data_IF_870364970210
#
_entry.id   IF_870364970210
#
_cell.length_a   1.000
_cell.length_b   1.000
_cell.length_c   1.000
_cell.angle_alpha   90.00
_cell.angle_beta   90.00
_cell.angle_gamma   90.00
#
_symmetry.space_group_name_H-M   'P 1'
#
loop_
_entity.id
_entity.type
_entity.pdbx_description
1 polymer ?
#
# COMPACT_ATOMS: atom_id res chain seq x y z
N UNK A 1 -87.10 -15.51 -32.01
CA UNK A 1 -85.87 -15.44 -32.57
C UNK A 1 -84.87 -14.53 -30.89
N UNK A 2 -84.80 -15.39 -30.31
CA UNK A 2 -83.86 -15.53 -29.21
C UNK A 2 -82.59 -14.80 -29.21
N UNK A 3 -82.04 -13.75 -28.54
CA UNK A 3 -81.06 -13.02 -28.68
C UNK A 3 -80.14 -13.95 -27.44
N UNK A 4 -79.17 -14.60 -27.70
CA UNK A 4 -77.82 -15.26 -27.19
C UNK A 4 -76.76 -14.21 -26.68
N UNK A 5 -76.58 -13.59 -25.61
CA UNK A 5 -75.30 -12.81 -25.32
C UNK A 5 -74.16 -13.68 -24.57
N UNK A 6 -73.25 -13.90 -25.01
CA UNK A 6 -72.33 -14.81 -24.34
C UNK A 6 -71.64 -13.99 -23.08
N UNK A 7 -70.80 -14.16 -22.17
CA UNK A 7 -70.52 -13.36 -21.20
C UNK A 7 -69.01 -12.94 -21.39
N UNK A 8 -68.52 -11.97 -21.05
CA UNK A 8 -67.16 -11.80 -20.90
C UNK A 8 -65.32 -12.46 -20.20
N UNK A 9 -65.12 -12.79 -20.67
CA UNK A 9 -64.10 -13.27 -19.58
C UNK A 9 -63.62 -12.38 -18.52
N UNK A 10 -63.55 -13.36 -17.86
CA UNK A 10 -63.19 -12.79 -16.52
C UNK A 10 -61.30 -12.23 -16.16
N UNK A 11 -61.41 -10.86 -15.70
CA UNK A 11 -60.39 -9.92 -15.69
C UNK A 11 -59.64 -10.88 -13.92
N UNK A 12 -59.16 -11.71 -13.92
CA UNK A 12 -58.27 -12.65 -13.24
C UNK A 12 -56.61 -12.74 -13.82
N UNK A 13 -56.31 -12.83 -14.84
CA UNK A 13 -55.03 -13.62 -15.13
C UNK A 13 -53.69 -12.46 -14.74
N UNK A 14 -54.03 -11.15 -14.41
CA UNK A 14 -52.75 -10.51 -14.36
C UNK A 14 -52.53 -10.36 -12.83
N UNK A 15 -53.78 -10.31 -12.08
CA UNK A 15 -53.41 -10.47 -10.26
C UNK A 15 -52.30 -11.39 -10.13
N UNK A 16 -52.63 -13.06 -10.45
CA UNK A 16 -51.73 -14.13 -10.21
C UNK A 16 -50.34 -13.91 -11.06
N UNK A 17 -50.16 -13.24 -11.74
CA UNK A 17 -48.91 -12.69 -12.98
C UNK A 17 -48.25 -11.57 -11.66
N UNK A 18 -48.94 -10.81 -11.11
CA UNK A 18 -48.64 -9.68 -9.68
C UNK A 18 -47.91 -10.50 -9.27
N UNK A 19 -49.00 -11.24 -8.70
CA UNK A 19 -48.55 -11.74 -7.14
C UNK A 19 -47.23 -12.72 -7.95
N UNK A 20 -47.21 -13.63 -9.06
CA UNK A 20 -45.80 -13.97 -9.02
C UNK A 20 -44.52 -13.54 -9.14
N UNK A 21 -44.63 -11.94 -10.22
CA UNK A 21 -43.80 -11.04 -9.73
C UNK A 21 -43.39 -10.76 -8.87
N UNK A 22 -44.13 -9.87 -7.92
CA UNK A 22 -43.79 -9.34 -6.53
C UNK A 22 -43.29 -11.00 -5.83
N UNK A 23 -43.89 -12.12 -5.77
CA UNK A 23 -43.18 -13.29 -4.82
C UNK A 23 -41.26 -13.64 -5.50
N UNK A 24 -41.54 -13.29 -6.68
CA UNK A 24 -40.05 -14.19 -7.65
C UNK A 24 -38.83 -12.29 -7.02
N UNK A 25 -39.88 -11.61 -7.05
CA UNK A 25 -38.60 -10.02 -6.82
C UNK A 25 -38.18 -10.12 -5.03
N UNK A 26 -38.90 -10.71 -4.07
CA UNK A 26 -39.15 -10.42 -2.94
C UNK A 26 -38.22 -11.95 -2.79
N UNK A 27 -38.35 -12.82 -3.37
CA UNK A 27 -37.25 -14.07 -3.26
C UNK A 27 -36.08 -13.63 -3.59
N UNK A 28 -35.98 -13.11 -4.81
CA UNK A 28 -34.65 -12.39 -5.32
C UNK A 28 -33.73 -11.78 -4.00
N UNK A 29 -34.64 -10.60 -3.75
CA UNK A 29 -34.07 -10.26 -2.59
C UNK A 29 -33.62 -10.48 -1.57
N UNK A 30 -34.57 -11.80 -0.57
CA UNK A 30 -34.11 -12.06 0.11
C UNK A 30 -32.84 -12.85 0.09
N UNK A 31 -32.90 -13.90 -1.11
CA UNK A 31 -31.63 -14.56 -2.00
C UNK A 31 -30.73 -13.83 -1.33
N UNK A 32 -30.52 -12.58 -2.04
CA UNK A 32 -29.21 -11.49 -2.39
C UNK A 32 -28.97 -11.39 -0.74
N UNK A 33 -30.26 -11.23 0.06
CA UNK A 33 -29.57 -10.62 1.24
C UNK A 33 -28.91 -11.73 2.26
N UNK A 34 -29.20 -13.08 1.20
CA UNK A 34 -28.77 -14.59 2.54
C UNK A 34 -27.63 -15.04 1.47
N UNK A 35 -27.54 -14.69 0.40
CA UNK A 35 -25.93 -15.40 -0.08
C UNK A 35 -25.42 -14.03 -0.31
N UNK A 36 -25.47 -12.65 -0.27
CA UNK A 36 -24.24 -11.81 0.05
C UNK A 36 -24.22 -11.84 1.89
N UNK A 37 -22.19 -12.50 1.59
CA UNK A 37 -21.53 -12.26 2.76
C UNK A 37 -21.32 -10.77 2.89
N UNK A 38 -21.26 -10.44 4.44
CA UNK A 38 -20.80 -8.75 4.90
C UNK A 38 -20.09 -7.92 4.05
N UNK A 39 -19.17 -8.69 3.33
CA UNK A 39 -18.17 -7.79 2.12
C UNK A 39 -18.77 -7.08 1.11
N UNK A 40 -19.76 -8.07 0.77
CA UNK A 40 -20.80 -7.24 -0.43
C UNK A 40 -21.61 -5.76 -0.11
N UNK A 41 -21.45 -5.93 1.01
CA UNK A 41 -22.49 -4.57 1.54
C UNK A 41 -21.21 -3.75 2.21
N UNK A 42 -20.07 -3.76 2.24
CA UNK A 42 -19.00 -2.87 2.70
C UNK A 42 -18.60 -1.70 1.27
N UNK A 43 -18.81 -2.55 -0.03
CA UNK A 43 -18.17 -2.17 -0.98
C UNK A 43 -19.35 -1.80 -1.58
N UNK A 44 -20.90 -0.90 -1.36
CA UNK A 44 -21.61 -0.32 -1.58
C UNK A 44 -21.34 1.23 -1.46
N UNK A 45 -20.62 2.14 -0.93
CA UNK A 45 -20.75 4.06 -1.55
C UNK A 45 -21.14 4.08 0.37
N UNK A 46 -21.54 3.72 1.18
CA UNK A 46 -22.14 3.93 1.87
C UNK A 46 -21.81 4.17 3.48
N UNK A 47 -20.60 3.58 3.37
CA UNK A 47 -18.75 4.00 4.35
C UNK A 47 -19.01 5.47 4.42
N UNK A 48 -18.81 6.13 3.79
CA UNK A 48 -17.64 7.32 3.60
C UNK A 48 -18.34 8.48 4.50
N UNK A 49 -20.01 8.90 5.01
CA UNK A 49 -20.36 9.62 5.66
C UNK A 49 -20.61 8.94 6.61
N UNK A 50 -20.11 8.45 7.44
CA UNK A 50 -20.43 8.04 9.20
C UNK A 50 -19.76 8.52 10.17
N UNK A 51 -20.80 8.73 11.19
CA UNK A 51 -20.92 9.52 12.52
C UNK A 51 -19.48 8.64 13.05
N UNK A 52 -18.59 7.88 12.62
CA UNK A 52 -17.61 6.76 13.25
C UNK A 52 -16.11 7.19 12.55
N UNK A 53 -16.66 7.77 11.08
CA UNK A 53 -15.15 8.64 10.61
C UNK A 53 -15.15 10.12 10.50
N UNK A 54 -16.32 10.75 10.90
CA UNK A 54 -16.68 12.07 11.55
C UNK A 54 -15.74 11.86 12.91
N UNK A 55 -15.46 11.13 13.67
CA UNK A 55 -15.18 11.01 14.99
C UNK A 55 -13.83 10.60 14.94
N UNK A 56 -13.31 9.90 14.02
CA UNK A 56 -11.82 9.26 13.92
C UNK A 56 -11.45 10.98 13.48
N UNK A 57 -11.90 11.38 12.39
CA UNK A 57 -11.13 12.11 11.25
C UNK A 57 -10.89 13.59 12.79
N UNK A 58 -12.13 14.10 13.50
CA UNK A 58 -12.02 14.93 14.32
C UNK A 58 -10.90 15.19 15.66
N UNK A 59 -10.98 13.32 15.98
CA UNK A 59 -10.01 13.08 16.56
C UNK A 59 -8.48 13.39 16.58
N UNK A 60 -8.12 13.27 15.40
CA UNK A 60 -7.13 13.75 14.77
C UNK A 60 -6.74 15.16 14.21
N UNK A 61 -7.66 15.84 14.34
CA UNK A 61 -7.99 17.53 13.78
C UNK A 61 -8.17 17.81 12.19
N UNK A 62 -8.74 16.66 12.07
CA UNK A 62 -8.84 16.64 10.46
C UNK A 62 -10.72 16.59 10.24
N UNK A 63 -11.10 17.19 8.71
CA UNK A 63 -12.15 16.99 8.59
C UNK A 63 -12.55 16.34 7.71
N UNK A 64 -14.00 14.89 7.99
CA UNK A 64 -14.44 14.00 6.99
C UNK A 64 -14.37 14.70 5.81
N UNK A 65 -14.04 13.73 4.48
CA UNK A 65 -14.46 14.02 3.55
C UNK A 65 -15.65 13.99 2.74
N UNK A 66 -16.00 15.44 2.27
CA UNK A 66 -17.67 14.88 1.84
C UNK A 66 -18.11 14.04 1.19
N UNK A 67 -18.87 12.90 1.09
CA UNK A 67 -19.43 12.21 0.15
C UNK A 67 -19.65 12.99 -0.66
N UNK A 68 -19.09 12.58 -1.85
CA UNK A 68 -19.56 12.75 -3.06
C UNK A 68 -21.25 12.53 -3.54
N UNK A 69 -21.56 13.76 -4.33
CA UNK A 69 -22.87 13.41 -4.97
C UNK A 69 -23.34 12.25 -5.85
N UNK A 70 -21.89 11.88 -6.56
CA UNK A 70 -22.14 10.73 -7.42
C UNK A 70 -22.53 9.23 -6.47
N UNK A 71 -21.92 9.58 -5.10
CA UNK A 71 -21.65 8.58 -4.02
C UNK A 71 -20.62 7.63 -4.63
N UNK A 72 -19.55 8.03 -4.97
CA UNK A 72 -18.54 7.08 -5.62
C UNK A 72 -17.31 8.00 -4.75
N UNK A 73 -16.88 6.99 -4.34
CA UNK A 73 -15.45 6.84 -3.37
C UNK A 73 -14.48 7.67 -3.86
N UNK A 74 -13.44 8.59 -3.30
CA UNK A 74 -12.09 9.08 -3.58
C UNK A 74 -11.47 7.65 -3.53
N UNK A 75 -10.86 7.74 -5.18
CA UNK A 75 -9.79 6.71 -5.25
C UNK A 75 -8.57 7.27 -4.30
N UNK A 76 -7.78 6.10 -4.16
CA UNK A 76 -6.70 6.63 -3.82
C UNK A 76 -5.44 5.88 -4.01
N UNK A 77 -4.79 6.74 -4.56
CA UNK A 77 -3.15 6.61 -5.57
C UNK A 77 -2.10 6.85 -4.79
N UNK A 78 -1.09 5.26 -4.56
CA UNK A 78 0.10 5.05 -3.88
C UNK A 78 0.79 5.17 -5.24
N UNK A 79 1.97 6.51 -4.83
CA UNK A 79 3.06 6.42 -5.85
C UNK A 79 4.49 6.84 -5.06
N UNK A 80 4.96 5.40 -5.31
CA UNK A 80 6.15 5.08 -4.92
C UNK A 80 6.76 5.10 -5.64
N UNK A 81 8.17 5.54 -5.15
CA UNK A 81 9.89 5.39 -5.88
C UNK A 81 10.85 4.24 -5.29
N UNK A 82 10.80 3.49 -6.43
CA UNK A 82 11.75 2.50 -6.15
C UNK A 82 13.59 2.18 -6.50
N UNK A 83 13.80 1.64 -6.05
CA UNK A 83 15.36 1.51 -6.29
C UNK A 83 15.82 -0.09 -5.94
N UNK A 84 16.72 -0.70 -5.12
CA UNK A 84 16.71 -2.40 -5.42
C UNK A 84 15.51 -2.95 -4.10
N UNK A 85 15.01 -2.02 -3.17
CA UNK A 85 14.22 -2.31 -2.45
C UNK A 85 12.39 -3.32 -2.74
N UNK A 86 13.35 -4.53 -3.54
CA UNK A 86 11.90 -5.56 -4.20
C UNK A 86 11.28 -5.80 -2.67
N UNK A 87 11.62 -6.26 -1.66
CA UNK A 87 11.15 -6.96 -0.66
C UNK A 87 9.96 -6.07 -0.18
N UNK A 88 10.69 -4.67 0.02
CA UNK A 88 9.60 -3.54 0.97
C UNK A 88 8.77 -3.52 -0.21
N UNK A 89 8.94 -3.60 -1.68
CA UNK A 89 7.80 -3.41 -2.36
C UNK A 89 6.81 -3.91 -2.56
N UNK A 90 7.33 -5.46 -2.23
CA UNK A 90 6.65 -6.50 -1.81
C UNK A 90 5.35 -6.55 -0.72
N UNK A 91 6.34 -6.42 0.22
CA UNK A 91 5.71 -6.34 1.96
C UNK A 91 4.83 -4.51 1.54
N UNK A 92 4.90 -3.60 0.90
CA UNK A 92 3.93 -2.18 0.75
C UNK A 92 2.81 -2.81 0.45
N UNK A 93 2.94 -3.66 -1.24
CA UNK A 93 1.83 -4.33 -2.12
C UNK A 93 1.05 -4.49 -1.22
N UNK A 94 1.40 -5.99 -0.15
CA UNK A 94 0.43 -6.72 0.35
C UNK A 94 -0.10 -6.06 1.57
N UNK A 95 0.48 -5.10 1.96
CA UNK A 95 -0.30 -4.37 3.59
C UNK A 95 -1.39 -3.23 3.20
N UNK A 96 -0.95 -2.58 1.73
CA UNK A 96 -1.63 -1.74 1.49
C UNK A 96 -2.74 -2.05 0.24
N UNK A 97 -2.83 -3.19 -0.06
CA UNK A 97 -3.39 -3.83 -1.44
C UNK A 97 -4.97 -3.41 -1.20
N UNK A 98 -5.12 -3.73 -0.30
CA UNK A 98 -7.18 -4.07 0.22
C UNK A 98 -7.68 -2.13 -0.10
N UNK A 99 -6.69 -1.38 0.65
CA UNK A 99 -7.27 -0.03 0.70
C UNK A 99 -6.52 1.28 -0.49
N UNK A 100 -5.87 0.46 -1.29
CA UNK A 100 -5.35 1.35 -2.04
C UNK A 100 -5.74 0.77 -3.67
N UNK A 101 -6.49 1.92 -4.39
CA UNK A 101 -6.74 1.78 -5.95
C UNK A 101 -6.17 1.47 -6.73
N UNK A 102 -4.94 2.26 -6.94
CA UNK A 102 -4.02 1.99 -7.60
C UNK A 102 -2.70 1.80 -7.30
N UNK A 103 -1.89 1.63 -7.50
CA UNK A 103 -0.09 1.86 -7.07
C UNK A 103 1.27 1.87 -8.51
N UNK A 104 1.52 3.04 -8.43
CA UNK A 104 2.30 3.88 -9.44
C UNK A 104 3.43 3.72 -9.03
N UNK A 105 4.21 2.53 -9.65
CA UNK A 105 5.88 2.26 -9.28
C UNK A 105 6.43 3.14 -10.27
N UNK A 106 7.23 3.72 -9.35
CA UNK A 106 8.06 5.07 -10.19
C UNK A 106 9.72 4.54 -10.05
N UNK A 107 10.50 4.64 -11.15
CA UNK A 107 11.37 4.20 -11.69
C UNK A 107 12.23 4.85 -12.40
N UNK A 108 13.63 5.35 -11.76
CA UNK A 108 14.37 6.29 -12.57
C UNK A 108 15.49 5.34 -13.04
N UNK A 109 15.74 5.42 -14.56
CA UNK A 109 17.32 4.93 -15.41
C UNK A 109 18.64 5.98 -14.70
N UNK A 110 18.41 6.39 -13.85
CA UNK A 110 19.37 7.55 -13.17
C UNK A 110 19.17 7.31 -11.36
N UNK A 111 20.94 7.79 -10.96
CA UNK A 111 20.80 7.50 -9.64
C UNK A 111 21.05 9.38 -9.25
N UNK A 112 21.08 9.94 -8.14
CA UNK A 112 20.80 11.40 -8.11
C UNK A 112 21.69 12.11 -8.35
N UNK A 113 22.96 11.07 -8.64
CA UNK A 113 23.95 11.80 -9.39
C UNK A 113 24.15 11.89 -10.79
N UNK A 114 23.48 11.75 -11.26
CA UNK A 114 23.10 11.55 -12.66
C UNK A 114 23.59 9.92 -13.44
N UNK A 115 24.01 8.94 -12.72
CA UNK A 115 24.89 8.04 -13.46
C UNK A 115 23.53 7.05 -13.61
N UNK A 116 23.82 6.36 -15.16
CA UNK A 116 23.35 5.03 -15.27
C UNK A 116 22.83 4.38 -14.03
N UNK A 117 21.94 3.72 -14.34
CA UNK A 117 20.96 2.95 -12.90
C UNK A 117 20.47 1.55 -13.90
N UNK A 118 20.41 0.41 -12.88
CA UNK A 118 19.64 -0.86 -13.56
C UNK A 118 18.05 -0.65 -13.13
N UNK A 119 17.34 -1.10 -14.18
CA UNK A 119 15.95 -0.68 -13.86
C UNK A 119 15.45 -2.55 -13.09
N UNK A 120 16.20 -2.25 -11.74
CA UNK A 120 15.59 -3.98 -11.08
C UNK A 120 14.31 -3.84 -11.01
N UNK A 121 13.28 -3.18 -10.64
CA UNK A 121 12.04 -3.05 -10.54
C UNK A 121 11.24 -3.53 -12.23
N UNK A 122 11.63 -3.39 -13.05
CA UNK A 122 11.22 -3.44 -14.46
C UNK A 122 12.09 -4.35 -14.87
N UNK A 123 13.01 -5.28 -14.40
CA UNK A 123 13.53 -6.42 -14.52
C UNK A 123 13.11 -7.61 -13.96
N UNK A 124 12.39 -7.37 -13.00
CA UNK A 124 11.55 -8.31 -11.89
C UNK A 124 10.30 -8.32 -11.50
N UNK A 125 9.76 -7.53 -12.99
CA UNK A 125 8.09 -6.90 -12.34
C UNK A 125 7.14 -8.38 -12.51
N UNK A 126 7.58 -9.53 -13.23
CA UNK A 126 6.64 -10.61 -12.50
C UNK A 126 6.60 -11.56 -11.81
N UNK A 127 7.71 -10.74 -10.43
CA UNK A 127 7.83 -11.23 -8.96
C UNK A 127 6.46 -10.58 -8.41
N UNK A 128 5.95 -9.61 -9.01
CA UNK A 128 4.95 -8.97 -8.30
C UNK A 128 3.28 -9.29 -9.34
N UNK A 129 3.18 -10.08 -9.84
CA UNK A 129 2.10 -11.02 -11.05
C UNK A 129 0.82 -11.08 -9.92
N UNK A 130 1.05 -11.20 -8.80
CA UNK A 130 -0.36 -11.22 -8.08
C UNK A 130 -1.23 -9.48 -7.66
N UNK A 131 0.00 -8.80 -7.89
CA UNK A 131 -1.02 -7.38 -7.71
C UNK A 131 -1.20 -6.26 -9.13
N UNK A 132 -0.83 -7.21 -10.31
CA UNK A 132 -1.07 -6.62 -11.42
C UNK A 132 -2.29 -6.26 -11.89
N UNK A 133 -3.11 -6.47 -11.39
CA UNK A 133 -4.78 -5.46 -11.26
C UNK A 133 -4.38 -4.63 -11.04
N UNK A 134 -4.11 -3.87 -9.51
CA UNK A 134 -3.91 -2.69 -9.17
C UNK A 134 -2.21 -1.38 -9.56
N UNK A 135 -1.25 -2.33 -10.31
CA UNK A 135 0.08 -2.19 -10.29
C UNK A 135 0.19 -1.27 -11.84
N UNK A 136 0.77 -0.33 -11.89
CA UNK A 136 1.48 0.57 -12.81
C UNK A 136 2.66 0.81 -12.90
N UNK A 137 3.17 0.18 -14.10
CA UNK A 137 4.92 0.82 -14.15
C UNK A 137 4.61 2.66 -14.54
N UNK A 138 5.84 3.15 -14.18
CA UNK A 138 5.95 4.47 -14.77
C UNK A 138 7.49 4.44 -14.70
N UNK A 139 8.11 4.19 -16.09
CA UNK A 139 9.74 4.61 -15.95
C UNK A 139 9.92 6.30 -16.11
N UNK A 140 10.96 6.88 -15.09
CA UNK A 140 11.25 8.38 -15.55
C UNK A 140 12.01 9.09 -16.24
N UNK A 141 10.92 9.81 -17.24
CA UNK A 141 11.85 10.47 -18.46
C UNK A 141 12.27 11.51 -18.30
N UNK A 142 13.46 12.53 -18.84
CA UNK A 142 14.31 13.31 -18.10
C UNK A 142 14.52 14.00 -19.71
N UNK A 143 13.48 14.66 -20.05
CA UNK A 143 13.38 15.37 -21.21
C UNK A 143 14.47 17.11 -21.08
N UNK A 144 14.73 17.26 -22.19
CA UNK A 144 15.77 18.50 -21.82
C UNK A 144 15.30 19.43 -21.50
N UNK A 145 13.55 19.95 -22.02
CA UNK A 145 12.94 20.75 -21.48
C UNK A 145 12.49 20.82 -20.02
N UNK A 146 12.57 19.57 -19.21
CA UNK A 146 12.09 19.42 -17.51
C UNK A 146 13.05 20.76 -17.19
N UNK A 147 12.28 21.61 -16.78
CA UNK A 147 12.51 22.44 -16.09
C UNK A 147 11.72 22.53 -14.40
N UNK A 148 11.92 21.60 -13.65
CA UNK A 148 10.94 21.84 -12.53
C UNK A 148 10.91 23.21 -11.42
N UNK A 149 9.73 23.89 -11.56
CA UNK A 149 9.59 24.43 -10.51
C UNK A 149 10.10 24.24 -9.30
N UNK A 150 11.13 24.48 -8.18
CA UNK A 150 11.33 24.46 -6.86
C UNK A 150 10.05 24.89 -6.02
N UNK A 151 8.98 23.87 -5.77
CA UNK A 151 8.31 24.18 -4.93
C UNK A 151 8.52 23.78 -3.29
N UNK A 152 9.93 24.01 -2.62
CA UNK A 152 9.94 23.99 -0.97
C UNK A 152 8.77 24.42 -0.29
N UNK A 153 8.60 25.54 -0.76
CA UNK A 153 8.03 26.19 0.51
C UNK A 153 6.50 25.94 0.58
N UNK A 154 5.73 26.05 -0.37
CA UNK A 154 4.72 25.93 -0.74
C UNK A 154 4.32 24.05 -0.03
N UNK A 155 5.18 22.68 -0.56
CA UNK A 155 4.93 21.92 0.03
C UNK A 155 5.45 21.79 1.78
N UNK A 156 6.11 22.50 2.06
CA UNK A 156 5.99 22.31 3.80
C UNK A 156 4.46 22.64 4.53
N UNK A 157 4.29 23.57 3.79
CA UNK A 157 3.02 24.49 3.86
C UNK A 157 1.69 23.83 3.96
N UNK A 158 1.66 23.07 2.93
CA UNK A 158 0.53 21.49 2.56
C UNK A 158 0.92 20.11 3.30
N UNK A 159 1.99 20.13 4.34
CA UNK A 159 2.17 18.87 4.83
C UNK A 159 1.79 19.19 6.40
N UNK A 160 0.43 17.91 6.50
CA UNK A 160 0.42 17.30 7.89
C UNK A 160 1.21 16.56 8.31
N UNK A 161 1.82 16.33 9.64
CA UNK A 161 2.14 15.29 10.63
C UNK A 161 1.00 14.34 11.57
N UNK A 162 1.21 13.18 11.05
CA UNK A 162 0.71 12.20 11.60
C UNK A 162 1.89 11.35 12.20
N UNK A 163 1.34 11.33 13.79
CA UNK A 163 2.68 10.72 14.69
C UNK A 163 2.05 8.94 14.71
N UNK A 164 2.80 8.26 14.63
CA UNK A 164 2.89 6.98 14.94
C UNK A 164 1.40 6.14 14.07
N UNK A 165 1.72 6.75 12.40
CA UNK A 165 1.11 6.22 11.44
C UNK A 165 1.45 5.42 10.55
N UNK A 166 2.97 4.95 10.52
CA UNK A 166 3.44 4.20 9.60
C UNK A 166 5.00 3.67 10.06
N UNK A 167 5.09 2.77 9.84
CA UNK A 167 6.74 2.41 10.06
C UNK A 167 7.96 2.64 8.74
N UNK A 168 9.01 2.91 9.05
CA UNK A 168 9.79 3.14 8.08
C UNK A 168 11.55 2.29 8.79
N UNK A 169 11.88 1.62 7.66
CA UNK A 169 13.01 1.42 7.22
C UNK A 169 13.81 2.28 6.32
N UNK A 170 15.19 2.63 6.53
CA UNK A 170 16.06 3.02 5.89
C UNK A 170 17.07 2.01 5.28
N UNK A 171 17.18 0.96 5.73
CA UNK A 171 18.54 -0.02 5.75
C UNK A 171 18.11 -1.22 6.00
N UNK A 172 16.97 -1.56 6.19
CA UNK A 172 16.53 -3.05 6.33
C UNK A 172 16.91 -4.35 5.17
N UNK A 173 17.87 -4.94 4.55
CA UNK A 173 17.98 -5.68 3.70
C UNK A 173 18.44 -6.95 3.99
N UNK A 174 18.47 -7.90 3.60
CA UNK A 174 18.86 -9.39 3.91
C UNK A 174 20.13 -9.50 3.19
N UNK A 175 20.80 -8.68 2.58
CA UNK A 175 22.11 -8.58 2.06
C UNK A 175 22.93 -7.50 2.22
N UNK A 176 24.42 -7.74 2.41
CA UNK A 176 25.19 -6.33 2.84
C UNK A 176 25.65 -6.01 1.74
N UNK A 177 25.37 -6.44 0.47
CA UNK A 177 25.72 -5.74 -0.84
C UNK A 177 24.83 -4.68 -1.40
N UNK A 178 23.19 -5.13 -1.14
CA UNK A 178 22.15 -4.30 -0.93
C UNK A 178 22.22 -2.95 -0.16
N UNK A 179 22.77 -3.22 0.81
CA UNK A 179 23.11 -2.20 2.17
C UNK A 179 24.52 -1.31 1.83
N UNK A 180 25.18 -2.01 1.21
CA UNK A 180 26.19 -0.93 1.13
C UNK A 180 25.94 0.06 -0.46
N UNK A 181 25.42 -0.81 -1.25
CA UNK A 181 24.68 -0.29 -2.47
C UNK A 181 23.32 1.35 -2.21
N UNK A 182 23.03 0.63 -1.26
CA UNK A 182 22.07 2.04 -0.69
C UNK A 182 22.68 2.94 -0.01
N UNK A 183 23.62 2.87 1.08
CA UNK A 183 24.49 3.75 1.34
C UNK A 183 25.54 4.41 -0.04
N UNK A 184 26.22 3.99 -0.62
CA UNK A 184 26.75 4.50 -2.03
C UNK A 184 25.53 5.34 -2.60
N UNK A 185 24.11 5.32 -2.79
CA UNK A 185 23.05 6.18 -2.89
C UNK A 185 22.76 7.31 -2.46
N UNK A 186 22.97 7.74 -1.11
CA UNK A 186 22.53 9.12 -0.09
C UNK A 186 23.18 10.12 -1.08
N UNK A 187 22.00 11.24 -0.46
CA UNK A 187 22.45 12.38 -0.81
C UNK A 187 23.67 13.15 0.03
N UNK A 188 23.86 12.78 1.40
CA UNK A 188 24.57 13.22 2.20
C UNK A 188 25.88 11.94 1.94
N UNK A 189 26.88 12.68 0.71
CA UNK A 189 27.99 12.06 0.33
C UNK A 189 29.07 11.07 2.10
N UNK A 190 29.21 12.39 2.75
CA UNK A 190 29.96 12.25 3.85
C UNK A 190 29.42 10.25 4.89
N UNK A 191 28.28 10.35 4.74
CA UNK A 191 27.72 9.31 5.29
C UNK A 191 28.11 7.88 4.33
N UNK A 192 28.91 8.12 2.99
CA UNK A 192 29.80 7.22 1.86
C UNK A 192 30.96 7.08 2.64
N UNK A 193 31.43 7.15 3.63
CA UNK A 193 32.93 7.29 3.87
C UNK A 193 33.51 6.07 4.02
N UNK A 194 35.06 5.48 3.68
CA UNK A 194 35.80 3.84 3.53
C UNK A 194 35.10 3.69 5.21
N UNK A 195 35.43 4.01 6.02
CA UNK A 195 35.20 3.75 7.42
C UNK A 195 33.87 3.65 7.99
N UNK A 196 32.79 3.87 7.63
CA UNK A 196 31.14 3.40 7.59
C UNK A 196 31.24 2.21 6.53
N UNK A 197 32.16 1.68 5.65
CA UNK A 197 31.50 0.96 4.38
C UNK A 197 32.46 -0.35 5.28
N UNK A 198 32.71 -0.86 6.49
CA UNK A 198 33.26 -2.06 6.57
C UNK A 198 32.43 -3.11 7.03
N UNK A 199 31.74 -4.31 6.21
CA UNK A 199 31.12 -5.00 6.69
C UNK A 199 30.97 -5.92 8.00
N UNK A 200 31.83 -6.10 8.71
CA UNK A 200 31.93 -6.37 9.89
C UNK A 200 31.47 -5.36 11.02
N UNK A 201 31.80 -3.54 10.80
CA UNK A 201 31.07 -3.01 11.47
C UNK A 201 29.96 -2.50 11.45
N UNK A 202 29.71 -3.17 10.14
CA UNK A 202 27.85 -2.94 9.87
C UNK A 202 27.13 -4.00 10.61
N UNK A 203 27.37 -5.24 10.06
CA UNK A 203 26.90 -6.50 10.97
C UNK A 203 26.94 -6.21 12.32
N UNK A 204 28.09 -5.45 12.98
CA UNK A 204 28.35 -5.27 14.59
C UNK A 204 26.87 -3.94 14.54
N UNK A 205 27.04 -3.41 14.27
CA UNK A 205 25.88 -2.20 14.49
C UNK A 205 24.51 -2.48 14.33
N UNK A 206 24.34 -3.59 13.46
CA UNK A 206 22.83 -3.78 13.29
C UNK A 206 22.65 -5.01 14.11
N UNK A 207 23.28 -5.95 14.64
CA UNK A 207 23.04 -6.68 15.70
C UNK A 207 22.79 -5.65 17.30
N UNK A 208 23.70 -5.18 17.34
CA UNK A 208 23.56 -4.57 18.43
C UNK A 208 23.02 -2.86 18.73
N UNK A 209 22.28 -2.80 17.80
CA UNK A 209 21.10 -1.56 17.79
C UNK A 209 22.05 -0.65 17.77
N UNK A 210 22.76 -0.12 16.75
CA UNK A 210 23.86 0.94 17.06
C UNK A 210 23.47 1.66 15.95
N UNK A 211 23.86 3.42 15.70
CA UNK A 211 23.84 4.33 14.63
C UNK A 211 25.16 3.62 14.31
N UNK A 212 24.92 2.96 12.90
CA UNK A 212 26.29 2.97 11.81
C UNK A 212 27.42 4.37 12.00
N UNK A 213 26.65 5.21 11.88
CA UNK A 213 27.59 6.55 12.02
C UNK A 213 28.17 7.06 13.64
N UNK A 214 27.82 6.35 14.19
CA UNK A 214 28.64 6.85 15.79
C UNK A 214 27.94 8.22 16.21
N UNK A 215 26.43 8.34 15.83
CA UNK A 215 25.86 9.56 16.02
C UNK A 215 25.17 9.41 17.17
N UNK A 216 25.00 10.42 18.63
CA UNK A 216 24.36 10.30 19.83
C UNK A 216 23.27 10.65 19.71
N UNK A 217 22.56 11.50 18.83
CA UNK A 217 20.88 11.44 18.44
C UNK A 217 19.81 10.82 18.33
N UNK A 218 20.28 9.54 17.45
CA UNK A 218 19.69 8.12 16.64
C UNK A 218 20.41 6.91 18.03
N UNK A 219 19.26 6.84 18.66
CA UNK A 219 18.96 6.07 19.79
C UNK A 219 18.47 5.20 19.24
N UNK A 220 18.19 3.64 19.25
CA UNK A 220 17.57 2.65 19.02
C UNK A 220 17.36 1.98 20.13
N UNK A 221 15.74 1.28 20.05
CA UNK A 221 15.38 0.12 21.36
C UNK A 221 14.57 -1.13 20.20
N UNK A 222 15.39 -1.84 20.96
CA UNK A 222 15.61 -3.08 20.81
C UNK A 222 13.67 -3.85 21.33
N UNK A 223 12.97 -3.99 20.28
CA UNK A 223 11.73 -4.34 20.27
C UNK A 223 12.06 -6.26 20.68
N UNK A 224 11.46 -6.84 22.08
CA UNK A 224 11.51 -8.18 21.70
C UNK A 224 9.88 -9.17 21.67
N UNK A 225 9.65 -9.98 20.58
CA UNK A 225 8.66 -10.34 20.29
C UNK A 225 7.36 -8.90 19.86
N UNK A 226 7.90 -8.37 18.72
CA UNK A 226 6.85 -7.56 17.89
C UNK A 226 5.99 -8.04 17.41
N UNK A 227 4.71 -8.24 18.02
CA UNK A 227 3.19 -8.30 17.47
C UNK A 227 2.95 -7.69 16.53
N UNK A 228 3.08 -5.95 16.45
CA UNK A 228 3.10 -5.58 14.56
C UNK A 228 3.22 -5.35 14.02
N UNK A 229 3.53 -6.40 13.35
CA UNK A 229 4.09 -6.60 11.70
C UNK A 229 2.97 -7.14 10.53
N UNK A 230 3.51 -6.55 9.44
CA UNK A 230 2.59 -6.99 8.15
C UNK A 230 2.20 -8.31 8.54
N UNK A 231 1.19 -8.62 7.83
CA UNK A 231 0.91 -10.52 7.78
C UNK A 231 1.67 -11.15 6.84
N UNK A 232 2.30 -10.33 5.76
CA UNK A 232 3.40 -11.16 4.78
C UNK A 232 4.98 -11.36 5.80
N UNK A 233 5.03 -10.15 6.60
CA UNK A 233 6.48 -10.74 6.92
C UNK A 233 6.69 -11.32 8.08
N UNK A 234 5.47 -11.55 9.13
CA UNK A 234 5.06 -12.28 10.28
C UNK A 234 5.12 -13.73 9.65
N UNK A 235 4.40 -13.95 8.62
CA UNK A 235 4.12 -15.37 8.36
C UNK A 235 5.39 -16.05 7.48
N UNK A 236 5.71 -15.15 6.31
CA UNK A 236 6.04 -16.07 5.46
C UNK A 236 7.81 -15.59 5.95
N UNK A 237 8.45 -16.67 5.84
CA UNK A 237 10.26 -16.86 6.25
C UNK A 237 11.17 -16.32 5.55
N UNK A 238 10.61 -16.10 4.39
CA UNK A 238 11.90 -14.63 3.57
C UNK A 238 11.90 -13.49 4.49
N UNK A 239 10.96 -13.15 5.06
CA UNK A 239 11.40 -11.80 5.71
C UNK A 239 12.12 -12.55 7.07
N UNK A 240 12.01 -13.64 7.55
CA UNK A 240 13.33 -13.73 8.76
C UNK A 240 13.99 -12.13 9.11
N UNK A 241 14.94 -12.37 8.18
CA UNK A 241 15.36 -11.13 8.90
C UNK A 241 15.00 -9.84 8.96
N UNK A 242 13.88 -9.62 8.87
CA UNK A 242 13.23 -8.24 9.07
C UNK A 242 12.95 -8.47 10.68
N UNK A 243 12.45 -9.71 11.59
CA UNK A 243 12.08 -9.98 12.66
C UNK A 243 13.11 -10.49 13.62
N UNK A 244 14.77 -10.90 13.56
CA UNK A 244 15.48 -11.19 14.39
C UNK A 244 16.72 -11.16 13.34
N UNK A 245 17.32 -9.66 13.46
CA UNK A 245 19.04 -9.80 13.26
C UNK A 245 20.10 -9.71 14.49
N UNK A 246 20.03 -10.73 15.53
CA UNK A 246 21.23 -11.16 16.24
C UNK A 246 21.85 -11.87 15.94
N UNK A 247 21.96 -12.96 15.24
CA UNK A 247 22.76 -13.91 14.71
C UNK A 247 23.55 -13.29 14.35
N UNK A 248 24.89 -14.01 13.88
CA UNK A 248 26.25 -13.52 13.26
C UNK A 248 26.50 -12.97 12.06
N UNK A 249 25.23 -13.36 11.25
CA UNK A 249 24.89 -12.75 9.87
C UNK A 249 24.70 -11.48 10.17
N UNK A 250 24.03 -10.65 11.60
CA UNK A 250 22.66 -9.74 11.51
C UNK A 250 22.32 -10.12 10.56
N UNK A 251 21.26 -11.21 10.23
CA UNK A 251 20.36 -11.38 8.88
C UNK A 251 20.75 -11.15 7.75
N UNK A 252 21.77 -10.96 7.46
CA UNK A 252 22.27 -10.99 5.94
C UNK A 252 22.91 -12.69 5.19
N UNK A 253 22.62 -12.64 3.88
CA UNK A 253 22.72 -13.33 3.07
C UNK A 253 24.18 -14.10 2.78
N UNK A 254 24.67 -12.70 2.76
CA UNK A 254 25.86 -12.69 1.92
C UNK A 254 27.27 -12.12 3.08
N UNK A 255 26.31 -12.57 4.24
CA UNK A 255 27.64 -12.06 5.47
C UNK A 255 27.85 -12.82 6.20
N UNK A 256 29.15 -13.69 6.77
CA UNK A 256 28.96 -14.73 8.15
C UNK A 256 28.30 -14.41 9.21
#
# INVERSE_FOLDING_TARGET
MALSLRPLLSKQPYKILLYLFAFFSAVFVLLRLYLSSDEDLLALGTIQDSPEIHALCSSHGFTAYPATASGARRKIYDLTMINTELDWLEIRLDALYDEVDVFIIVESPKTFHGHAKLMVAKDNWDRFAKYHDKMLYHELEFPSSFHPRRTFVSRWRESGRYANSSWHCSSCFDSMELFLNKMASFSHRWMNGAEYRDPARIAHAVREGLDIWGRRSSTFERLIDNQDLPPLVRDDPRYGYLKDRSGESAGMKDYP
#
